data_IF_424461996219
#
_entry.id   IF_424461996219
#
_cell.length_a   1.000
_cell.length_b   1.000
_cell.length_c   1.000
_cell.angle_alpha   90.00
_cell.angle_beta   90.00
_cell.angle_gamma   90.00
#
_symmetry.space_group_name_H-M   'P 1'
#
loop_
_entity.id
_entity.type
_entity.pdbx_description
1 polymer ?
#
# COMPACT_ATOMS: atom_id res chain seq x y z
N UNK A 1 -30.98 -0.31 11.55
CA UNK A 1 -29.89 -1.36 12.67
C UNK A 1 -28.81 -1.04 11.56
N UNK A 2 -28.86 -1.50 10.20
CA UNK A 2 -27.96 -1.07 9.81
C UNK A 2 -26.80 0.18 9.45
N UNK A 3 -27.52 1.64 9.88
CA UNK A 3 -27.21 2.92 9.88
C UNK A 3 -26.50 2.96 11.08
N UNK A 4 -26.67 2.21 11.96
CA UNK A 4 -25.92 2.58 13.18
C UNK A 4 -24.93 1.60 13.13
N UNK A 5 -24.96 0.47 12.69
CA UNK A 5 -23.34 -0.68 12.38
C UNK A 5 -22.64 0.89 11.69
N UNK A 6 -23.48 1.20 10.12
CA UNK A 6 -22.46 2.24 9.11
C UNK A 6 -21.66 3.04 9.95
N UNK A 7 -22.68 3.79 11.01
CA UNK A 7 -21.97 5.08 11.42
C UNK A 7 -20.91 4.69 12.44
N UNK A 8 -21.09 3.23 13.45
CA UNK A 8 -20.00 2.71 13.64
C UNK A 8 -18.95 2.57 12.84
N UNK A 9 -18.84 2.05 11.42
CA UNK A 9 -17.72 1.65 10.91
C UNK A 9 -17.19 2.56 10.21
N UNK A 10 -17.77 4.15 10.21
CA UNK A 10 -17.20 4.85 9.24
C UNK A 10 -16.60 5.89 10.30
N UNK A 11 -16.63 5.85 11.61
CA UNK A 11 -16.03 6.77 13.33
C UNK A 11 -14.61 5.80 13.18
N UNK A 12 -15.23 4.64 13.29
CA UNK A 12 -13.57 3.60 13.12
C UNK A 12 -12.74 4.09 12.17
N UNK A 13 -12.84 4.10 10.76
CA UNK A 13 -12.74 4.47 9.91
C UNK A 13 -11.69 5.82 9.87
N UNK A 14 -12.78 6.80 10.45
CA UNK A 14 -12.46 8.23 10.40
C UNK A 14 -11.21 8.40 11.48
N UNK A 15 -11.15 7.22 12.38
CA UNK A 15 -9.87 7.37 13.67
C UNK A 15 -8.72 6.97 13.30
N UNK A 16 -8.91 5.36 12.37
CA UNK A 16 -7.82 5.28 11.47
C UNK A 16 -7.13 6.18 10.39
N UNK A 17 -7.98 7.19 10.00
CA UNK A 17 -7.38 7.99 8.82
C UNK A 17 -6.61 9.20 9.44
N UNK A 18 -6.92 9.32 10.68
CA UNK A 18 -6.41 10.02 12.06
C UNK A 18 -4.92 10.17 12.26
N UNK A 19 -5.16 8.61 12.31
CA UNK A 19 -3.97 7.73 13.02
C UNK A 19 -4.20 7.39 14.58
N UNK A 20 -5.20 7.78 14.43
CA UNK A 20 -5.76 7.76 16.25
C UNK A 20 -5.56 5.79 16.81
N UNK A 21 -4.76 5.09 16.51
CA UNK A 21 -5.64 3.98 16.24
C UNK A 21 -5.56 2.87 17.56
N UNK A 22 -5.08 3.50 18.77
CA UNK A 22 -5.59 3.15 20.30
C UNK A 22 -7.43 3.63 20.11
N UNK A 23 -7.62 4.48 19.61
CA UNK A 23 -9.22 4.95 19.04
C UNK A 23 -9.90 4.08 18.81
N UNK A 24 -9.47 4.35 17.20
CA UNK A 24 -10.26 3.36 16.92
C UNK A 24 -9.95 1.49 17.49
N UNK A 25 -9.52 1.08 17.95
CA UNK A 25 -9.26 -0.33 18.45
C UNK A 25 -10.18 -0.21 19.54
N UNK A 26 -10.85 0.74 20.58
CA UNK A 26 -11.30 0.96 21.42
C UNK A 26 -12.89 1.44 20.91
N UNK A 27 -13.27 2.22 20.08
CA UNK A 27 -14.97 2.44 19.39
C UNK A 27 -14.99 0.87 18.56
N UNK A 28 -14.15 -0.03 17.83
CA UNK A 28 -14.07 -1.09 17.66
C UNK A 28 -15.16 -2.23 18.49
N UNK A 29 -14.01 -2.57 19.79
CA UNK A 29 -14.09 -3.17 21.26
C UNK A 29 -15.78 -2.66 21.65
N UNK A 30 -15.75 -1.37 21.92
CA UNK A 30 -16.96 -1.31 22.35
C UNK A 30 -18.60 -1.75 21.96
N UNK A 31 -17.76 -1.10 20.45
CA UNK A 31 -19.10 -1.50 19.46
C UNK A 31 -19.52 -3.22 18.99
N UNK A 32 -18.37 -3.61 19.11
CA UNK A 32 -18.54 -5.94 19.41
C UNK A 32 -19.11 -6.03 20.73
N UNK A 33 -19.03 -5.20 21.72
CA UNK A 33 -19.41 -5.82 23.06
C UNK A 33 -20.75 -5.18 23.41
N UNK A 34 -21.38 -3.99 22.26
CA UNK A 34 -22.95 -3.99 22.46
C UNK A 34 -23.79 -4.97 22.39
N UNK A 35 -24.38 -5.84 23.27
CA UNK A 35 -25.40 -6.88 23.16
C UNK A 35 -26.41 -5.87 22.04
N UNK A 36 -26.85 -6.19 21.19
CA UNK A 36 -27.84 -5.79 20.43
C UNK A 36 -28.75 -6.78 20.24
N UNK A 37 -30.12 -6.49 20.74
CA UNK A 37 -31.13 -7.48 21.10
C UNK A 37 -31.91 -8.02 19.57
N UNK A 38 -30.63 -9.03 19.38
CA UNK A 38 -30.51 -9.44 17.96
C UNK A 38 -29.56 -9.29 17.69
N UNK A 39 -28.41 -10.03 17.78
CA UNK A 39 -26.79 -10.57 17.37
C UNK A 39 -26.77 -9.67 16.67
N UNK A 40 -25.44 -8.30 16.25
CA UNK A 40 -24.73 -8.27 14.98
C UNK A 40 -24.73 -9.50 13.60
N UNK A 41 -25.38 -9.25 12.61
CA UNK A 41 -25.15 -10.40 11.70
C UNK A 41 -23.83 -10.64 12.00
N UNK A 42 -23.22 -12.06 12.04
CA UNK A 42 -22.33 -12.11 11.96
C UNK A 42 -21.33 -11.46 11.18
N UNK A 43 -21.57 -11.53 9.88
CA UNK A 43 -20.86 -10.54 8.79
C UNK A 43 -20.89 -8.81 9.21
N UNK A 44 -21.84 -8.61 10.22
CA UNK A 44 -21.12 -7.07 10.71
C UNK A 44 -20.48 -6.97 12.18
N UNK A 45 -20.30 -7.88 12.74
CA UNK A 45 -18.82 -8.27 13.84
C UNK A 45 -18.15 -9.06 13.28
N UNK A 46 -17.82 -9.20 12.07
CA UNK A 46 -16.64 -9.51 10.96
C UNK A 46 -15.72 -8.62 10.90
N UNK A 47 -16.97 -7.41 10.15
CA UNK A 47 -16.22 -6.15 9.86
C UNK A 47 -15.39 -4.97 10.91
N UNK A 48 -16.41 -5.17 11.78
CA UNK A 48 -15.69 -3.98 12.91
C UNK A 48 -14.74 -5.33 13.48
N UNK A 49 -14.10 -6.57 13.80
CA UNK A 49 -13.04 -7.33 13.87
C UNK A 49 -12.18 -6.99 13.40
N UNK A 50 -12.27 -6.94 12.08
CA UNK A 50 -11.51 -6.66 10.95
C UNK A 50 -11.16 -5.41 11.04
N UNK A 51 -11.32 -4.04 11.13
CA UNK A 51 -11.15 -2.96 11.83
C UNK A 51 -10.69 -2.41 12.84
N UNK A 52 -10.89 -3.60 13.93
CA UNK A 52 -10.00 -3.66 15.15
C UNK A 52 -8.65 -4.53 14.32
N UNK A 53 -8.51 -5.17 13.68
CA UNK A 53 -7.20 -5.88 13.56
C UNK A 53 -5.94 -4.99 13.20
N UNK A 54 -6.44 -4.31 12.04
CA UNK A 54 -6.18 -3.22 11.19
C UNK A 54 -5.40 -1.95 12.55
N UNK A 55 -6.21 -1.77 13.30
CA UNK A 55 -6.07 -0.58 14.36
C UNK A 55 -5.20 -1.09 15.47
N UNK A 56 -5.32 -2.42 15.66
CA UNK A 56 -4.01 -3.12 16.99
C UNK A 56 -2.97 -3.63 16.03
N UNK A 57 -2.68 -4.29 14.88
CA UNK A 57 -1.26 -4.00 14.06
C UNK A 57 -0.97 -2.76 13.82
N UNK A 58 -1.89 -1.47 13.47
CA UNK A 58 -0.66 -0.21 13.44
C UNK A 58 -0.97 0.41 14.88
N UNK A 59 -1.27 -0.23 15.86
CA UNK A 59 -0.52 0.51 17.30
C UNK A 59 0.34 -0.48 18.10
N UNK A 60 0.82 -1.71 16.97
CA UNK A 60 2.06 -2.43 17.43
C UNK A 60 1.21 -3.61 18.52
N UNK A 61 0.24 -4.11 18.61
CA UNK A 61 -0.69 -5.18 19.21
C UNK A 61 -0.49 -6.28 18.46
N UNK A 62 0.83 -6.59 18.13
CA UNK A 62 0.74 -7.86 16.89
C UNK A 62 -0.26 -8.73 16.82
N UNK A 63 -0.14 -9.46 18.44
CA UNK A 63 -0.62 -10.75 18.50
C UNK A 63 -2.16 -10.86 18.89
N UNK A 64 -2.71 -10.28 19.74
CA UNK A 64 -4.16 -9.49 19.39
C UNK A 64 -4.64 -9.30 17.84
N UNK A 65 -3.67 -8.17 17.27
CA UNK A 65 -4.49 -8.32 15.77
C UNK A 65 -4.03 -9.42 15.08
N UNK A 66 -3.12 -10.40 15.51
CA UNK A 66 -2.99 -11.76 14.13
C UNK A 66 -4.41 -12.71 14.67
N UNK A 67 -4.69 -12.11 16.07
CA UNK A 67 -5.91 -13.15 16.66
C UNK A 67 -7.45 -13.26 15.98
N UNK A 68 -7.45 -11.23 15.90
CA UNK A 68 -8.62 -11.50 15.70
C UNK A 68 -8.66 -11.42 13.48
N UNK A 69 -7.60 -11.02 13.08
CA UNK A 69 -7.47 -11.50 11.62
C UNK A 69 -7.70 -12.67 11.59
N UNK A 70 -7.17 -13.72 11.79
CA UNK A 70 -7.43 -14.95 12.00
C UNK A 70 -8.43 -15.81 12.11
N UNK A 71 -9.57 -15.23 13.35
CA UNK A 71 -11.01 -15.18 13.35
C UNK A 71 -11.90 -15.01 11.81
N UNK A 72 -11.58 -13.53 11.64
CA UNK A 72 -12.07 -13.07 10.17
C UNK A 72 -11.77 -13.63 8.86
N UNK A 73 -10.79 -14.12 8.77
CA UNK A 73 -10.38 -15.02 7.46
C UNK A 73 -11.22 -16.25 7.52
N UNK A 74 -11.41 -17.13 8.89
CA UNK A 74 -11.86 -18.05 9.04
C UNK A 74 -13.62 -18.41 9.03
N UNK A 75 -13.96 -17.23 8.91
CA UNK A 75 -15.58 -17.11 8.69
C UNK A 75 -15.97 -17.32 7.03
N UNK A 76 -16.61 -18.45 6.83
CA UNK A 76 -17.53 -18.84 5.84
C UNK A 76 -18.28 -17.97 5.01
N UNK A 77 -19.09 -17.61 6.04
CA UNK A 77 -19.75 -15.95 5.32
C UNK A 77 -18.76 -14.68 5.13
N UNK A 78 -18.61 -13.74 4.08
CA UNK A 78 -17.68 -12.41 4.47
C UNK A 78 -18.29 -11.66 3.38
N UNK A 79 -18.61 -10.22 3.29
CA UNK A 79 -19.29 -9.45 2.45
C UNK A 79 -17.43 -9.09 2.08
N UNK A 80 -17.78 -8.08 0.57
CA UNK A 80 -16.41 -8.10 0.11
C UNK A 80 -15.67 -6.96 1.17
N UNK A 81 -16.67 -6.05 1.39
CA UNK A 81 -15.97 -5.01 2.49
C UNK A 81 -14.69 -6.03 3.31
N UNK A 82 -15.42 -6.90 4.15
CA UNK A 82 -15.24 -7.29 5.47
C UNK A 82 -13.97 -8.08 4.58
N UNK A 83 -13.87 -9.10 3.10
CA UNK A 83 -12.82 -9.37 2.84
C UNK A 83 -11.65 -8.45 2.22
N UNK A 84 -11.97 -7.69 1.67
CA UNK A 84 -10.71 -5.88 2.24
C UNK A 84 -10.28 -5.40 2.88
N UNK A 85 -10.95 -6.00 4.12
CA UNK A 85 -10.59 -5.23 5.57
C UNK A 85 -9.65 -6.44 6.11
N UNK A 86 -10.21 -7.79 5.94
CA UNK A 86 -9.13 -8.90 6.59
C UNK A 86 -8.27 -8.46 5.56
N UNK A 87 -8.03 -9.03 4.39
CA UNK A 87 -6.55 -8.56 3.20
C UNK A 87 -5.68 -7.28 3.78
N UNK A 88 -6.02 -6.36 4.26
CA UNK A 88 -5.34 -4.79 5.01
C UNK A 88 -4.69 -5.42 6.26
N UNK A 89 -5.62 -5.84 7.18
CA UNK A 89 -5.25 -6.13 8.33
C UNK A 89 -3.77 -7.21 8.08
N UNK A 90 -4.24 -8.36 7.33
CA UNK A 90 -3.00 -9.09 7.25
C UNK A 90 -1.88 -8.54 6.20
N UNK A 91 -2.07 -7.53 5.08
CA UNK A 91 -1.28 -7.15 4.70
C UNK A 91 0.12 -6.13 5.87
N UNK A 92 -0.91 -5.46 6.98
CA UNK A 92 -0.56 -4.29 7.76
C UNK A 92 0.74 -5.23 8.56
N UNK A 93 0.18 -6.65 9.43
CA UNK A 93 0.73 -7.62 9.85
C UNK A 93 1.97 -8.23 9.30
N UNK A 94 1.80 -8.07 8.34
CA UNK A 94 3.13 -9.03 7.00
C UNK A 94 4.25 -7.83 7.29
N UNK A 95 3.90 -6.13 6.99
CA UNK A 95 4.97 -5.27 6.77
C UNK A 95 5.56 -5.38 8.03
N UNK A 96 5.05 -5.38 9.77
CA UNK A 96 6.26 -5.50 10.86
C UNK A 96 7.10 -6.19 10.91
N UNK A 97 6.87 -7.90 10.01
CA UNK A 97 8.13 -8.45 9.94
C UNK A 97 8.83 -8.60 8.70
N UNK A 98 8.91 -8.17 7.62
CA UNK A 98 9.44 -8.04 6.91
C UNK A 98 10.24 -6.67 6.24
N UNK A 99 9.53 -5.37 6.53
CA UNK A 99 10.05 -4.49 6.18
C UNK A 99 10.93 -3.65 7.23
N UNK A 100 12.29 -3.69 6.85
CA UNK A 100 13.62 -3.20 6.92
C UNK A 100 13.39 -2.05 8.09
N UNK A 101 14.32 -2.26 9.40
CA UNK A 101 14.09 -1.41 10.64
C UNK A 101 13.48 -0.04 10.47
N UNK A 102 14.80 0.55 9.33
CA UNK A 102 14.41 1.95 9.38
C UNK A 102 12.77 2.26 8.67
N UNK A 103 12.23 1.44 7.95
CA UNK A 103 10.82 1.32 7.26
C UNK A 103 10.03 1.03 8.21
N UNK A 104 9.43 0.49 9.42
CA UNK A 104 9.05 0.63 10.64
C UNK A 104 9.28 1.62 10.93
N UNK A 105 10.64 2.38 11.77
CA UNK A 105 10.50 3.32 12.65
C UNK A 105 9.85 4.63 11.64
N UNK A 106 10.18 4.68 10.73
CA UNK A 106 9.95 5.64 9.55
C UNK A 106 8.04 5.38 8.98
N UNK A 107 8.07 4.71 9.24
CA UNK A 107 6.17 3.91 8.80
C UNK A 107 4.99 5.08 9.05
N UNK A 108 4.63 5.28 8.15
CA UNK A 108 3.60 6.65 7.78
C UNK A 108 2.35 5.78 7.30
N UNK A 109 1.27 5.76 7.95
CA UNK A 109 0.18 4.58 7.64
C UNK A 109 -0.85 5.70 6.72
N UNK A 110 -1.44 5.65 5.27
CA UNK A 110 -2.30 6.24 4.93
C UNK A 110 -3.44 6.03 5.37
N UNK A 111 -4.47 6.78 4.73
CA UNK A 111 -5.85 6.97 4.94
C UNK A 111 -6.04 5.38 4.42
N UNK A 112 -6.83 4.64 5.41
CA UNK A 112 -7.19 3.39 4.97
C UNK A 112 -7.97 3.37 3.79
N UNK A 113 -8.57 3.72 3.15
CA UNK A 113 -9.70 3.76 1.51
C UNK A 113 -7.94 3.59 0.88
N UNK A 114 -6.88 4.51 1.25
CA UNK A 114 -5.63 4.39 0.01
C UNK A 114 -5.07 3.19 0.17
N UNK A 115 -5.08 2.34 1.67
CA UNK A 115 -4.41 1.20 2.33
C UNK A 115 -5.38 0.21 1.41
N UNK A 116 -6.67 -0.20 1.43
CA UNK A 116 -7.50 -0.93 0.80
C UNK A 116 -7.31 -1.17 -0.68
N UNK A 117 -7.36 0.23 -1.45
CA UNK A 117 -6.64 0.10 -2.90
C UNK A 117 -5.61 -0.51 -3.08
N UNK A 118 -4.51 -0.45 -2.37
CA UNK A 118 -3.38 -0.76 -2.80
C UNK A 118 -2.81 -2.23 -2.64
N UNK A 119 -3.85 -2.21 -1.36
CA UNK A 119 -4.14 -3.73 -1.20
C UNK A 119 -4.51 -4.64 -2.04
N UNK A 120 -5.80 -4.41 -2.87
CA UNK A 120 -6.53 -4.66 -3.72
C UNK A 120 -5.25 -5.02 -4.98
N UNK A 121 -4.80 -3.88 -5.46
CA UNK A 121 -3.66 -3.95 -6.33
C UNK A 121 -2.63 -4.89 -5.96
N UNK A 122 -1.73 -4.83 -5.07
CA UNK A 122 -0.90 -6.02 -4.30
C UNK A 122 -1.48 -7.50 -4.16
N UNK A 123 -2.45 -7.56 -4.02
CA UNK A 123 -3.28 -8.69 -4.03
C UNK A 123 -3.71 -9.35 -5.46
N UNK A 124 -4.00 -8.18 -6.20
CA UNK A 124 -4.11 -9.04 -8.02
C UNK A 124 -2.27 -9.04 -8.28
N UNK A 125 -1.64 -8.15 -7.89
CA UNK A 125 -0.25 -8.34 -8.51
C UNK A 125 0.16 -10.31 -7.84
N UNK A 126 -0.28 -10.48 -6.80
CA UNK A 126 0.31 -11.71 -6.32
C UNK A 126 -0.65 -12.89 -7.01
N UNK A 127 -1.42 -12.33 -7.34
CA UNK A 127 -2.37 -13.28 -8.23
C UNK A 127 -2.05 -13.48 -9.19
N UNK A 128 -1.11 -12.46 -10.28
CA UNK A 128 -1.41 -12.66 -11.76
C UNK A 128 0.30 -13.80 -11.73
N UNK A 129 -0.44 -15.13 -11.50
CA UNK A 129 0.99 -15.97 -11.71
C UNK A 129 1.21 -16.12 -12.83
N UNK A 130 0.77 -15.63 -13.96
CA UNK A 130 1.04 -15.79 -15.52
C UNK A 130 1.77 -14.78 -16.22
N UNK A 131 2.90 -13.24 -15.75
CA UNK A 131 2.66 -12.15 -16.43
C UNK A 131 2.77 -11.48 -16.83
N UNK A 132 0.89 -11.61 -16.98
CA UNK A 132 -0.02 -10.04 -17.80
C UNK A 132 0.00 -9.12 -16.67
N UNK A 133 0.95 -8.62 -16.86
CA UNK A 133 1.53 -7.17 -15.52
C UNK A 133 0.75 -5.90 -16.60
N UNK A 134 0.77 -5.76 -17.98
CA UNK A 134 -0.30 -4.91 -18.32
C UNK A 134 -1.83 -5.00 -18.01
N UNK A 135 -2.48 -6.11 -17.50
CA UNK A 135 -3.46 -6.36 -17.18
C UNK A 135 -3.72 -5.15 -15.58
N UNK A 136 -2.44 -4.96 -15.25
CA UNK A 136 -2.28 -4.00 -13.93
C UNK A 136 -2.35 -3.01 -13.83
N UNK A 137 -1.60 -2.47 -15.45
CA UNK A 137 -1.54 -1.19 -15.24
C UNK A 137 -2.90 0.41 -15.10
N UNK A 138 -3.93 -0.46 -16.07
CA UNK A 138 -4.79 0.64 -15.34
C UNK A 138 -5.58 0.82 -13.94
N UNK A 139 -4.74 0.06 -13.14
CA UNK A 139 -4.84 0.15 -11.73
C UNK A 139 -4.00 0.78 -10.78
N UNK A 140 -2.91 0.85 -11.79
CA UNK A 140 -1.69 1.33 -10.58
C UNK A 140 -1.62 3.08 -11.92
N UNK A 141 -1.86 3.49 -12.43
CA UNK A 141 -2.36 4.67 -12.95
C UNK A 141 -3.91 5.17 -12.24
N UNK A 142 -4.95 4.20 -11.91
CA UNK A 142 -5.51 4.93 -10.84
C UNK A 142 -5.44 5.11 -9.61
N UNK A 143 -4.60 4.53 -9.13
CA UNK A 143 -3.76 4.91 -7.43
C UNK A 143 -2.95 6.25 -7.64
N UNK A 144 -2.10 6.01 -8.85
CA UNK A 144 -1.82 7.52 -9.09
C UNK A 144 -2.43 8.51 -9.74
N UNK A 145 -3.92 8.82 -9.89
CA UNK A 145 -4.00 9.47 -10.64
C UNK A 145 -5.51 9.80 -9.28
N UNK A 146 -5.45 9.24 -8.25
CA UNK A 146 -6.45 9.59 -7.47
C UNK A 146 -5.56 9.81 -5.84
N UNK A 147 -4.16 9.45 -5.55
CA UNK A 147 -3.69 10.04 -4.58
C UNK A 147 -2.21 11.06 -4.96
N UNK A 148 -2.09 10.91 -5.88
CA UNK A 148 -1.22 11.48 -6.54
C UNK A 148 0.55 11.08 -6.17
N UNK A 149 0.71 9.55 -5.32
CA UNK A 149 1.68 9.37 -4.60
C UNK A 149 2.14 8.75 -5.91
N UNK A 150 3.84 9.87 -5.83
CA UNK A 150 5.00 9.27 -7.13
C UNK A 150 5.31 7.78 -7.15
N UNK A 151 5.15 6.52 -6.42
CA UNK A 151 4.92 5.55 -5.79
C UNK A 151 4.38 4.43 -7.15
N UNK A 152 3.02 5.39 -7.10
CA UNK A 152 2.01 4.65 -7.94
C UNK A 152 2.55 4.16 -9.12
N UNK A 153 2.97 5.79 -9.65
CA UNK A 153 3.46 5.89 -10.87
C UNK A 153 4.82 4.99 -11.28
N UNK A 154 5.55 4.86 -10.46
CA UNK A 154 6.68 3.72 -10.60
C UNK A 154 5.76 2.09 -10.74
N UNK A 155 4.80 1.97 -9.92
CA UNK A 155 4.46 0.68 -9.73
C UNK A 155 3.74 0.72 -11.77
N UNK A 156 3.04 1.76 -11.70
CA UNK A 156 2.92 1.40 -13.48
C UNK A 156 3.79 1.51 -14.63
N UNK A 157 5.10 1.87 -14.12
CA UNK A 157 5.92 2.07 -15.13
C UNK A 157 6.47 0.62 -14.92
N UNK A 158 6.87 0.02 -13.92
CA UNK A 158 6.78 -1.25 -13.64
C UNK A 158 6.01 -2.18 -14.63
N UNK A 159 4.59 -2.20 -13.99
CA UNK A 159 3.91 -3.13 -15.27
C UNK A 159 4.14 -2.98 -16.62
N UNK A 160 4.30 -1.87 -17.26
CA UNK A 160 4.97 -1.50 -18.05
C UNK A 160 6.48 -2.60 -18.74
N UNK A 161 7.11 -2.01 -18.05
CA UNK A 161 8.23 -2.98 -18.01
C UNK A 161 8.22 -4.38 -17.97
N UNK A 162 7.07 -5.34 -17.27
CA UNK A 162 7.28 -6.38 -16.77
C UNK A 162 6.40 -6.87 -17.57
N UNK A 163 5.39 -6.16 -18.44
CA UNK A 163 4.47 -6.84 -19.81
C UNK A 163 5.37 -6.97 -20.65
N UNK A 164 5.22 -8.58 -20.78
CA UNK A 164 5.91 -9.66 -21.61
C UNK A 164 6.92 -9.04 -22.42
N UNK A 165 8.22 -9.84 -22.53
CA UNK A 165 9.82 -9.88 -23.60
C UNK A 165 9.24 -9.97 -24.87
N UNK A 166 8.28 -9.17 -25.35
CA UNK A 166 8.31 -8.93 -26.83
C UNK A 166 8.38 -7.36 -27.34
N UNK A 167 8.63 -7.31 -28.35
CA UNK A 167 8.98 -6.08 -28.95
C UNK A 167 7.53 -4.64 -28.54
N UNK A 168 7.45 -4.26 -27.52
CA UNK A 168 6.73 -3.66 -27.05
C UNK A 168 6.94 -2.25 -27.91
N UNK A 169 5.61 -1.83 -28.34
CA UNK A 169 5.56 -0.95 -29.67
C UNK A 169 6.21 0.43 -29.24
N UNK A 170 7.36 1.19 -30.57
CA UNK A 170 7.35 2.89 -29.71
C UNK A 170 6.96 3.34 -29.11
N UNK A 171 5.37 3.35 -29.46
CA UNK A 171 4.37 4.17 -28.62
C UNK A 171 4.60 4.01 -26.88
N UNK A 172 4.50 2.65 -26.65
CA UNK A 172 4.57 2.21 -25.27
C UNK A 172 5.86 2.85 -24.93
N UNK A 173 7.41 2.81 -25.30
CA UNK A 173 8.03 3.73 -24.46
C UNK A 173 8.29 4.94 -24.70
N UNK A 174 7.76 5.41 -25.78
CA UNK A 174 7.43 7.03 -25.48
C UNK A 174 6.13 7.16 -24.49
N UNK A 175 5.54 6.50 -24.13
CA UNK A 175 4.13 7.40 -23.21
C UNK A 175 5.21 6.68 -21.85
N UNK A 176 5.99 5.64 -22.02
CA UNK A 176 7.04 4.97 -20.60
C UNK A 176 7.69 6.74 -20.03
N UNK A 177 8.28 7.20 -20.86
CA UNK A 177 9.33 8.25 -20.99
C UNK A 177 8.24 9.71 -20.69
N UNK A 178 7.50 9.78 -21.46
CA UNK A 178 6.29 10.66 -20.95
C UNK A 178 6.16 10.41 -19.05
N UNK A 179 5.39 9.61 -18.72
CA UNK A 179 5.05 9.19 -17.49
C UNK A 179 6.47 9.18 -16.51
N UNK A 180 8.19 8.74 -17.12
CA UNK A 180 9.21 8.70 -16.08
C UNK A 180 9.35 10.51 -15.96
N UNK A 181 8.81 11.46 -17.03
CA UNK A 181 8.81 12.83 -16.77
C UNK A 181 8.27 13.41 -15.71
N UNK A 182 7.33 13.02 -15.26
CA UNK A 182 6.59 12.94 -13.96
C UNK A 182 6.59 12.79 -12.83
N UNK A 183 7.95 11.70 -12.81
CA UNK A 183 8.37 11.79 -11.33
C UNK A 183 9.30 12.62 -11.30
N UNK A 184 9.11 13.19 -9.70
CA UNK A 184 9.86 13.58 -8.96
C UNK A 184 11.32 13.89 -9.34
N UNK A 185 12.11 14.70 -9.54
CA UNK A 185 13.32 14.78 -10.05
C UNK A 185 14.35 14.24 -9.42
N UNK A 186 15.49 13.28 -9.58
CA UNK A 186 16.55 12.57 -8.87
C UNK A 186 17.30 14.21 -7.87
N UNK A 187 17.00 13.91 -6.94
CA UNK A 187 18.18 14.76 -6.06
C UNK A 187 19.35 15.25 -6.85
N UNK A 188 20.34 16.03 -7.23
CA UNK A 188 21.67 16.07 -7.35
C UNK A 188 22.59 15.81 -6.48
N UNK A 189 22.31 14.37 -6.15
CA UNK A 189 23.65 14.07 -4.54
C UNK A 189 24.58 13.18 -5.61
N UNK A 190 24.98 13.44 -6.51
CA UNK A 190 26.11 12.77 -7.79
C UNK A 190 26.83 13.85 -7.77
N UNK A 191 27.36 14.78 -6.92
CA UNK A 191 28.67 15.36 -7.26
C UNK A 191 30.02 14.33 -7.02
N UNK A 192 31.02 14.53 -7.65
CA UNK A 192 31.79 13.68 -7.69
C UNK A 192 32.70 12.64 -6.61
N UNK A 193 32.34 13.27 -5.58
CA UNK A 193 32.20 12.92 -4.22
C UNK A 193 31.10 12.11 -3.76
N UNK A 194 30.71 10.72 -4.15
CA UNK A 194 30.06 9.72 -3.67
C UNK A 194 29.58 9.45 -2.77
N UNK A 195 29.01 10.28 -1.82
CA UNK A 195 28.68 10.39 -0.50
C UNK A 195 27.16 11.07 -0.05
N UNK A 196 26.41 10.41 -0.22
CA UNK A 196 25.02 10.94 0.50
C UNK A 196 25.45 11.52 1.88
N UNK A 197 25.00 12.81 2.15
CA UNK A 197 25.41 13.08 3.75
C UNK A 197 24.90 12.33 4.56
N UNK A 198 26.13 12.23 5.69
CA UNK A 198 26.06 11.24 7.26
C UNK A 198 24.48 11.95 7.63
N UNK A 199 24.74 13.22 7.21
CA UNK A 199 22.93 13.83 8.02
C UNK A 199 21.86 13.01 7.79
N UNK A 200 22.06 12.26 5.85
CA UNK A 200 20.58 12.40 5.66
C UNK A 200 20.59 10.55 6.08
N UNK A 201 22.06 10.32 6.24
CA UNK A 201 21.52 8.37 6.68
C UNK A 201 21.47 8.65 8.12
N UNK A 202 22.01 9.37 8.85
CA UNK A 202 21.22 9.42 10.48
C UNK A 202 19.92 9.41 10.63
N UNK A 203 18.80 9.15 9.79
CA UNK A 203 17.32 9.16 10.07
C UNK A 203 17.09 7.78 9.26
N UNK A 204 15.98 7.05 9.81
CA UNK A 204 14.93 6.50 9.28
C UNK A 204 14.32 7.12 8.18
N UNK A 205 13.62 7.81 7.91
CA UNK A 205 13.59 8.96 7.22
C UNK A 205 14.15 9.05 5.78
N UNK A 206 15.35 9.21 5.52
CA UNK A 206 16.33 9.75 5.03
C UNK A 206 17.13 8.18 4.38
N UNK A 207 17.31 7.01 5.18
CA UNK A 207 17.74 5.88 4.81
C UNK A 207 16.59 5.38 3.75
N UNK A 208 15.33 5.73 4.13
CA UNK A 208 14.06 5.28 3.43
C UNK A 208 14.24 5.95 1.82
N UNK A 209 14.13 7.21 2.04
CA UNK A 209 14.27 8.17 1.00
C UNK A 209 15.42 7.81 0.12
N UNK A 210 16.38 7.64 0.38
CA UNK A 210 17.89 7.22 -0.49
C UNK A 210 17.52 5.58 -1.01
N UNK A 211 16.95 4.49 -0.45
CA UNK A 211 16.27 3.63 -0.85
C UNK A 211 15.43 3.69 -2.23
N UNK A 212 14.13 4.86 -2.05
CA UNK A 212 13.41 4.82 -2.69
C UNK A 212 14.24 5.68 -4.29
N UNK A 213 15.19 6.31 -4.09
CA UNK A 213 15.65 6.85 -5.01
C UNK A 213 16.42 6.22 -5.60
N UNK A 214 16.95 4.88 -5.37
CA UNK A 214 17.71 4.03 -6.08
C UNK A 214 17.51 3.25 -6.81
N UNK A 215 15.56 3.02 -6.21
CA UNK A 215 14.67 2.39 -7.14
C UNK A 215 14.04 3.20 -8.30
N UNK A 216 14.29 4.45 -8.10
CA UNK A 216 13.77 5.40 -9.02
C UNK A 216 14.63 5.17 -10.10
N UNK A 217 16.10 5.50 -10.07
CA UNK A 217 17.37 5.39 -10.43
C UNK A 217 16.99 4.17 -11.29
N UNK A 218 17.17 3.13 -10.83
CA UNK A 218 17.08 1.99 -11.46
C UNK A 218 16.03 1.40 -12.82
N UNK A 219 14.71 2.00 -11.74
CA UNK A 219 13.54 2.10 -13.13
C UNK A 219 13.53 3.55 -14.16
N UNK A 220 14.35 4.23 -14.22
CA UNK A 220 14.66 5.29 -15.12
C UNK A 220 15.81 4.87 -16.04
N UNK A 221 16.77 4.19 -15.76
CA UNK A 221 17.72 3.93 -16.74
C UNK A 221 16.77 2.53 -17.74
N UNK A 222 16.48 1.29 -16.92
CA UNK A 222 15.68 0.64 -17.63
C UNK A 222 14.60 1.15 -18.57
N UNK A 223 13.32 2.16 -18.67
CA UNK A 223 12.72 2.94 -19.12
C UNK A 223 13.59 3.41 -20.80
N UNK A 224 14.23 4.48 -20.05
CA UNK A 224 15.23 5.49 -20.97
C UNK A 224 16.09 4.16 -22.19
N UNK A 225 16.80 2.81 -21.53
CA UNK A 225 17.38 1.99 -22.43
C UNK A 225 16.28 0.99 -23.34
N UNK A 226 14.94 1.41 -22.98
CA UNK A 226 13.94 0.46 -23.71
C UNK A 226 13.10 1.56 -24.71
N UNK A 227 13.35 2.66 -24.05
CA UNK A 227 13.71 3.88 -25.22
C UNK A 227 14.09 4.22 -26.21
N UNK A 228 15.25 3.57 -26.03
CA UNK A 228 16.34 3.65 -27.76
C UNK A 228 17.64 4.97 -26.44
N UNK A 229 17.28 5.52 -25.61
CA UNK A 229 18.03 6.21 -25.18
C UNK A 229 19.14 6.23 -24.56
N UNK A 230 20.15 5.76 -25.38
CA UNK A 230 21.28 4.90 -24.29
C UNK A 230 21.80 5.80 -23.73
N UNK A 231 22.30 6.90 -23.93
CA UNK A 231 23.16 8.12 -23.84
C UNK A 231 22.66 8.77 -22.76
N UNK A 232 21.61 8.67 -22.29
CA UNK A 232 20.84 9.34 -20.83
C UNK A 232 20.79 8.23 -20.00
N UNK A 233 21.63 7.24 -20.11
CA UNK A 233 21.06 5.50 -19.55
C UNK A 233 22.57 5.15 -18.87
N UNK A 234 23.37 5.61 -19.54
CA UNK A 234 24.94 6.02 -19.14
C UNK A 234 25.39 6.82 -17.66
#
# INVERSE_FOLDING_TARGET
MAAASRKARDQIRAALDAGENKQAARLASQNLLKKSKGAPGEAQGLALKALRAIALARDGQERDAVTLAREVERAVEKDDETARLCSVAFKELREIYYLPPSRIDSRRYPPLEETEEVTAFLDAVAASTTGHFERLLPSALRLFSRFKNPRYLQWALVCMLLHDASPVSKATWALAAKLMAKLPALEPSMSEDSHYSAQLMSTAEGCCERRDNYARLILMLSVLRQNGQHGEAL
#
